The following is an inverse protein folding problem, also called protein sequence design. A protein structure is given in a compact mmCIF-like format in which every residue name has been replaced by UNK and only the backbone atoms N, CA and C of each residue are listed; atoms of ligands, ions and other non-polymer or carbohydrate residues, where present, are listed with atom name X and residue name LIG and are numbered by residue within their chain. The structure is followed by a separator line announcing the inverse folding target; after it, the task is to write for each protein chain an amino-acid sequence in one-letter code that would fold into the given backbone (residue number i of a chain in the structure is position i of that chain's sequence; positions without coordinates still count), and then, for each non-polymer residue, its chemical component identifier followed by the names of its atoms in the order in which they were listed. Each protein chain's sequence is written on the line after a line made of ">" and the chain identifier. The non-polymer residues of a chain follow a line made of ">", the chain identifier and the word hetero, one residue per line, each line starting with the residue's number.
data_IF_489576284793
#
_entry.id   IF_489576284793
#
_cell.length_a   1.000
_cell.length_b   1.000
_cell.length_c   1.000
_cell.angle_alpha   90.00
_cell.angle_beta   90.00
_cell.angle_gamma   90.00
#
_symmetry.space_group_name_H-M   'P 1'
#
loop_
_entity.id
_entity.type
_entity.pdbx_description
1 polymer ?
#
# COMPACT_ATOMS: atom_id res chain seq x y z
N UNK A 1 7.02 -3.81 14.63
CA UNK A 1 5.76 -4.19 13.67
C UNK A 1 5.18 -4.10 12.68
N UNK A 2 4.52 -4.26 11.69
CA UNK A 2 4.12 -3.93 10.41
C UNK A 2 2.47 -2.43 10.65
N UNK A 3 2.36 -2.50 12.49
CA UNK A 3 1.99 -1.24 12.61
C UNK A 3 2.29 0.01 12.43
N UNK A 4 3.26 -0.10 12.26
CA UNK A 4 4.15 0.96 12.27
C UNK A 4 3.83 1.63 10.75
N UNK A 5 3.75 1.06 9.26
CA UNK A 5 3.11 1.49 8.20
C UNK A 5 1.82 1.38 7.72
N UNK A 6 0.81 0.76 8.74
CA UNK A 6 -0.61 1.64 8.14
C UNK A 6 -0.91 2.26 9.34
N UNK A 7 -1.76 3.00 8.29
CA UNK A 7 -2.93 3.82 9.03
C UNK A 7 -4.39 3.78 8.64
N UNK A 8 -5.47 4.32 9.16
CA UNK A 8 -6.66 3.64 8.94
C UNK A 8 -6.92 4.55 7.05
N UNK A 9 -7.66 3.84 6.34
CA UNK A 9 -8.09 4.57 5.38
C UNK A 9 -6.94 4.15 4.02
N UNK A 10 -5.69 3.83 4.00
CA UNK A 10 -4.87 3.48 3.43
C UNK A 10 -4.95 1.96 2.68
N UNK A 11 -4.81 2.15 1.69
CA UNK A 11 -5.48 0.62 1.11
C UNK A 11 -4.25 -0.34 0.95
N UNK A 12 -4.18 -1.19 1.14
CA UNK A 12 -2.86 -2.40 1.29
C UNK A 12 -3.55 -3.37 0.55
N UNK A 13 -2.43 -4.51 -0.24
CA UNK A 13 -2.71 -5.35 -0.35
C UNK A 13 -1.83 -6.87 0.60
N UNK A 14 -2.81 -7.90 0.98
CA UNK A 14 -2.15 -8.56 1.56
C UNK A 14 -2.44 -10.08 1.08
N UNK A 15 -1.27 -10.78 1.40
CA UNK A 15 -1.51 -12.41 0.97
C UNK A 15 -1.18 -13.06 2.55
N UNK A 16 -1.80 -14.35 2.47
CA UNK A 16 -1.63 -15.32 3.84
C UNK A 16 -2.85 -16.06 3.90
N UNK A 17 -2.99 -16.38 4.87
CA UNK A 17 -4.09 -17.60 5.29
C UNK A 17 -5.06 -17.47 5.96
N UNK A 18 -6.04 -17.94 5.46
CA UNK A 18 -7.53 -17.73 6.25
C UNK A 18 -7.18 -18.56 7.68
N UNK A 19 -7.51 -17.93 8.61
CA UNK A 19 -7.08 -19.00 9.94
C UNK A 19 -8.59 -18.97 11.00
N UNK A 20 -9.18 -19.75 11.22
CA UNK A 20 -10.21 -19.76 12.36
C UNK A 20 -9.42 -19.72 13.77
N UNK A 21 -9.84 -18.74 14.91
CA UNK A 21 -9.49 -18.70 16.17
C UNK A 21 -10.21 -18.17 17.62
N UNK A 22 -10.22 -19.43 18.25
CA UNK A 22 -11.35 -19.19 19.13
C UNK A 22 -10.57 -18.68 20.50
N UNK A 23 -11.36 -18.18 21.44
CA UNK A 23 -10.91 -17.73 22.51
C UNK A 23 -11.78 -17.70 23.67
N UNK A 24 -11.82 -17.77 25.26
CA UNK A 24 -12.32 -17.22 25.93
C UNK A 24 -13.09 -16.14 25.90
N UNK A 25 -14.31 -15.46 26.13
CA UNK A 25 -14.55 -13.62 26.73
C UNK A 25 -14.00 -14.11 28.18
N UNK A 26 -13.33 -13.14 28.15
CA UNK A 26 -12.96 -12.67 29.89
C UNK A 26 -14.24 -12.29 30.42
N UNK A 27 -15.34 -11.88 30.38
CA UNK A 27 -16.15 -11.19 31.03
C UNK A 27 -17.17 -12.62 31.01
N UNK A 28 -17.02 -13.88 30.88
CA UNK A 28 -17.83 -14.87 31.11
C UNK A 28 -18.73 -15.05 29.83
N UNK A 29 -18.34 -14.37 28.76
CA UNK A 29 -19.18 -14.39 27.57
C UNK A 29 -18.87 -15.74 26.62
N UNK A 30 -18.28 -16.85 27.07
CA UNK A 30 -18.23 -17.95 26.53
C UNK A 30 -17.15 -17.88 25.57
N UNK A 31 -16.71 -19.38 24.70
CA UNK A 31 -16.12 -19.57 23.67
C UNK A 31 -16.94 -18.49 22.53
N UNK A 32 -15.93 -17.99 21.64
CA UNK A 32 -16.40 -17.44 20.80
C UNK A 32 -15.00 -17.23 19.67
N UNK A 33 -15.51 -17.31 18.67
CA UNK A 33 -14.59 -17.30 17.14
C UNK A 33 -14.15 -16.38 16.01
N UNK A 34 -13.31 -16.22 16.00
CA UNK A 34 -12.98 -14.80 14.74
C UNK A 34 -12.02 -15.56 13.59
N UNK A 35 -12.67 -15.11 12.76
CA UNK A 35 -11.55 -14.95 11.09
C UNK A 35 -10.22 -14.17 11.38
N UNK A 36 -9.45 -14.49 10.87
CA UNK A 36 -8.25 -13.93 11.14
C UNK A 36 -7.31 -14.36 9.73
N UNK A 37 -6.34 -13.47 9.21
CA UNK A 37 -5.61 -13.75 8.31
C UNK A 37 -3.87 -13.71 8.86
N UNK A 38 -3.40 -14.75 8.88
CA UNK A 38 -1.78 -14.63 9.13
C UNK A 38 -1.06 -14.48 7.84
N UNK A 39 -0.61 -13.37 7.86
CA UNK A 39 -0.09 -12.21 6.86
C UNK A 39 1.67 -13.11 6.31
N UNK A 40 1.41 -13.57 5.16
CA UNK A 40 2.59 -14.17 4.70
C UNK A 40 3.72 -12.45 4.28
N UNK A 41 2.82 -11.79 3.24
CA UNK A 41 3.25 -10.95 2.79
C UNK A 41 2.44 -9.69 2.15
N UNK A 42 2.87 -8.63 2.12
CA UNK A 42 2.07 -7.25 2.10
C UNK A 42 2.35 -6.50 1.02
N UNK A 43 1.93 -5.27 0.57
CA UNK A 43 2.32 -4.71 -0.45
C UNK A 43 1.03 -3.14 -0.45
N UNK A 44 1.72 -2.33 -0.34
CA UNK A 44 0.83 -0.79 -0.42
C UNK A 44 0.00 -0.56 -1.63
N UNK A 45 -1.38 -0.39 -1.80
CA UNK A 45 -1.81 -0.33 -2.80
C UNK A 45 -1.81 1.27 -3.00
N UNK A 46 -0.92 2.54 -3.92
CA UNK A 46 -0.98 3.23 -4.32
C UNK A 46 -2.20 3.70 -5.00
N UNK A 47 -3.42 4.05 -4.31
CA UNK A 47 -4.64 4.74 -4.95
C UNK A 47 -4.05 5.94 -5.58
N UNK A 48 -3.86 6.07 -7.23
CA UNK A 48 -3.36 7.16 -7.86
C UNK A 48 -3.63 8.48 -7.90
N UNK A 49 -3.57 9.22 -6.43
CA UNK A 49 -4.13 10.36 -6.01
C UNK A 49 -2.68 11.14 -5.16
N UNK A 50 -1.81 11.63 -6.24
CA UNK A 50 -0.07 11.94 -5.52
C UNK A 50 0.15 12.09 -7.03
N UNK A 51 0.17 13.19 -7.61
CA UNK A 51 1.12 13.75 -8.20
C UNK A 51 2.33 14.33 -7.49
N UNK A 52 3.30 14.05 -7.93
CA UNK A 52 4.47 14.51 -7.58
C UNK A 52 5.08 14.63 -6.20
N UNK A 53 5.39 13.62 -5.49
CA UNK A 53 6.03 13.97 -4.28
C UNK A 53 7.26 13.17 -3.66
N UNK A 54 8.29 13.44 -5.43
CA UNK A 54 9.40 12.86 -5.39
C UNK A 54 10.29 14.32 -4.95
N UNK A 55 11.12 14.08 -3.63
CA UNK A 55 11.76 14.76 -2.86
C UNK A 55 13.18 15.25 -4.04
N UNK A 56 13.49 16.21 -3.96
CA UNK A 56 14.25 16.99 -4.29
C UNK A 56 15.70 16.23 -4.27
N UNK A 57 16.24 15.90 -5.35
CA UNK A 57 18.24 15.71 -5.62
C UNK A 57 18.02 16.15 -6.72
N UNK A 58 18.88 17.60 -6.78
CA UNK A 58 19.36 18.34 -7.82
C UNK A 58 20.12 17.05 -9.29
N UNK A 59 20.42 18.21 -10.21
CA UNK A 59 21.00 17.83 -11.31
C UNK A 59 20.57 17.90 -12.97
N UNK A 60 20.80 19.11 -13.18
CA UNK A 60 21.08 19.50 -14.86
C UNK A 60 20.61 18.79 -16.00
N UNK A 61 19.78 19.77 -16.69
CA UNK A 61 19.45 20.21 -17.93
C UNK A 61 18.74 19.90 -18.60
N UNK A 62 18.13 19.93 -19.43
CA UNK A 62 17.93 19.36 -20.87
C UNK A 62 16.51 19.16 -21.06
N UNK A 63 15.25 19.68 -21.22
CA UNK A 63 14.35 19.70 -22.27
C UNK A 63 14.86 19.53 -24.05
N UNK A 64 14.57 18.41 -24.42
CA UNK A 64 14.75 18.35 -25.92
C UNK A 64 13.45 19.03 -26.19
N UNK A 65 14.27 20.17 -26.95
CA UNK A 65 13.53 21.20 -28.00
C UNK A 65 12.93 20.21 -29.26
N UNK A 66 11.73 20.00 -29.27
CA UNK A 66 11.56 19.16 -30.11
C UNK A 66 11.18 20.14 -31.31
N UNK A 67 12.12 20.55 -32.39
CA UNK A 67 12.34 21.27 -33.60
C UNK A 67 11.05 20.89 -34.50
N UNK A 68 9.71 21.61 -34.65
CA UNK A 68 8.66 21.40 -35.71
C UNK A 68 9.02 21.19 -37.10
N UNK A 69 10.17 21.64 -37.14
CA UNK A 69 11.19 21.68 -38.94
C UNK A 69 11.70 20.30 -38.74
N UNK A 70 11.60 19.01 -38.34
CA UNK A 70 11.93 18.00 -38.70
C UNK A 70 10.36 16.59 -38.78
N UNK A 71 9.24 17.01 -38.68
CA UNK A 71 8.12 15.91 -39.10
C UNK A 71 7.76 16.20 -40.36
N UNK A 72 8.07 15.03 -41.11
CA UNK A 72 8.30 15.24 -42.65
C UNK A 72 6.72 14.58 -42.40
N UNK A 73 5.53 15.08 -43.56
CA UNK A 73 4.17 15.21 -43.88
C UNK A 73 3.49 13.73 -44.21
#
# INVERSE_FOLDING_TARGET
>A
TMAQYLSKGKPVFIEGRLKMEEWEDKNGGGRRTKHVIVVDNFQFVDSGSGSGGSGAVGGGSGKPQINHDEIPF
#
